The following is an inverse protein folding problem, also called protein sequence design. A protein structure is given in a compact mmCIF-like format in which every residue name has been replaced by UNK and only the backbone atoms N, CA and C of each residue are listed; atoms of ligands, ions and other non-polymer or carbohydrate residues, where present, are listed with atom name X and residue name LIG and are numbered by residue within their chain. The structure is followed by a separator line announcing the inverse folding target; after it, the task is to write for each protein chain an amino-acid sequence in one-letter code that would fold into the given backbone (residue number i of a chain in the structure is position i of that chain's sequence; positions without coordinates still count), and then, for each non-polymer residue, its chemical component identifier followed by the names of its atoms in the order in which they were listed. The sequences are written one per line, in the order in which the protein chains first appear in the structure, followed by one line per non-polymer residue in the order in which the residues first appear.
data_IF_042391058515
#
_entry.id   IF_042391058515
#
_cell.length_a   1.000
_cell.length_b   1.000
_cell.length_c   1.000
_cell.angle_alpha   90.00
_cell.angle_beta   90.00
_cell.angle_gamma   90.00
#
_symmetry.space_group_name_H-M   'P 1'
#
loop_
_entity.id
_entity.type
_entity.pdbx_description
1 polymer ?
#
# COMPACT_ATOMS: atom_id res chain seq x y z
N UNK A 1 -2.49 21.45 2.12
CA UNK A 1 -2.83 20.74 1.87
C UNK A 1 -2.89 19.38 1.89
N UNK A 2 -4.03 18.76 1.86
CA UNK A 2 -4.75 17.53 2.21
C UNK A 2 -4.28 16.30 1.03
N UNK A 3 -3.78 15.36 1.77
CA UNK A 3 -3.84 14.45 0.51
C UNK A 3 -4.82 13.37 0.83
N UNK A 4 -4.98 12.32 -0.05
CA UNK A 4 -6.11 11.06 0.17
C UNK A 4 -5.51 9.63 -0.21
N UNK A 5 -6.17 8.84 0.20
CA UNK A 5 -6.07 6.99 -0.21
C UNK A 5 -7.22 6.72 -0.95
N UNK A 6 -6.40 5.66 -2.22
CA UNK A 6 -7.16 5.81 -3.33
C UNK A 6 -7.38 4.16 -3.16
N UNK A 7 -8.02 3.40 -3.09
CA UNK A 7 -8.39 2.02 -2.92
C UNK A 7 -8.77 1.10 -4.24
N UNK A 8 -7.74 0.45 -4.24
CA UNK A 8 -8.57 -0.57 -5.95
C UNK A 8 -8.91 -1.68 -5.12
N UNK A 9 -10.05 -1.73 -5.37
CA UNK A 9 -10.79 -2.84 -5.01
C UNK A 9 -11.38 -4.10 -5.55
N UNK A 10 -10.37 -3.59 -6.85
CA UNK A 10 -10.76 -5.14 -7.44
C UNK A 10 -9.50 -4.59 -8.81
N UNK A 11 -8.87 -5.62 -8.78
CA UNK A 11 -7.93 -6.00 -10.41
C UNK A 11 -8.85 -5.28 -11.64
N UNK A 12 -7.65 -4.08 -12.32
CA UNK A 12 -7.98 -4.06 -14.43
C UNK A 12 -8.23 -2.32 -14.38
N UNK A 13 -8.48 -1.70 -13.30
CA UNK A 13 -8.46 -0.12 -13.46
C UNK A 13 -7.31 0.38 -12.78
N UNK A 14 -5.61 -0.45 -13.00
CA UNK A 14 -4.54 0.14 -12.56
C UNK A 14 -4.38 1.23 -13.10
N UNK A 15 -4.31 1.03 -14.62
CA UNK A 15 -4.16 2.12 -15.75
C UNK A 15 -4.63 3.56 -15.10
N UNK A 16 -6.08 3.61 -15.24
CA UNK A 16 -6.91 4.18 -15.07
C UNK A 16 -6.67 5.33 -14.05
N UNK A 17 -6.17 4.95 -12.76
CA UNK A 17 -6.36 5.22 -11.58
C UNK A 17 -4.97 6.04 -12.00
N UNK A 18 -3.77 5.66 -12.11
CA UNK A 18 -2.17 6.03 -11.69
C UNK A 18 -2.36 7.17 -13.24
N UNK A 19 -2.94 7.02 -14.79
CA UNK A 19 -3.07 7.77 -15.41
C UNK A 19 -3.90 9.24 -14.61
N UNK A 20 -5.22 9.33 -13.84
CA UNK A 20 -5.67 10.27 -13.37
C UNK A 20 -4.46 10.91 -12.50
N UNK A 21 -3.90 10.04 -11.51
CA UNK A 21 -3.18 10.76 -9.98
C UNK A 21 -1.83 11.31 -11.23
N UNK A 22 -1.67 11.03 -12.27
CA UNK A 22 -0.48 11.87 -13.19
C UNK A 22 -0.57 12.81 -13.56
N UNK A 23 -2.04 12.94 -14.39
CA UNK A 23 -3.20 13.94 -14.97
C UNK A 23 -3.21 15.22 -13.80
N UNK A 24 -3.54 14.82 -12.74
CA UNK A 24 -3.79 15.63 -11.76
C UNK A 24 -2.32 16.11 -10.96
N UNK A 25 -1.29 15.88 -11.44
CA UNK A 25 -0.26 16.38 -10.75
C UNK A 25 -0.11 15.53 -8.82
N UNK A 26 -0.69 14.25 -8.61
CA UNK A 26 -0.73 14.43 -7.68
C UNK A 26 -0.34 13.00 -6.66
N UNK A 27 1.24 12.42 -7.66
CA UNK A 27 1.92 11.22 -7.16
C UNK A 27 2.20 11.35 -5.70
N UNK A 28 2.91 12.59 -5.02
CA UNK A 28 3.03 12.53 -4.06
C UNK A 28 1.88 12.89 -3.12
N UNK A 29 1.04 13.12 -3.12
CA UNK A 29 0.14 13.23 -2.50
C UNK A 29 -1.15 12.66 -2.69
N UNK A 30 -0.78 11.39 -2.83
CA UNK A 30 -1.97 9.98 -2.79
C UNK A 30 -1.39 8.93 -2.43
N UNK A 31 -1.89 8.17 -1.87
CA UNK A 31 -1.71 6.57 -1.40
C UNK A 31 -2.62 5.54 -2.00
N UNK A 32 -1.95 5.03 -3.25
CA UNK A 32 -2.68 3.87 -3.91
C UNK A 32 -2.39 2.29 -2.70
N UNK A 33 -3.84 1.84 -2.31
CA UNK A 33 -3.80 1.22 -1.75
C UNK A 33 -5.39 -0.06 -2.03
N UNK A 34 -5.06 -1.60 -1.56
CA UNK A 34 -5.41 -2.66 -1.82
C UNK A 34 -4.91 -3.91 -0.98
N UNK A 35 -6.07 -4.97 -0.80
CA UNK A 35 -5.29 -5.96 0.05
C UNK A 35 -5.17 -6.98 -1.25
N UNK A 36 -5.38 -6.58 -2.48
CA UNK A 36 -5.10 -7.25 -3.57
C UNK A 36 -3.18 -7.21 -3.85
N UNK A 37 -2.28 -8.10 -3.72
CA UNK A 37 -0.70 -7.77 -4.60
C UNK A 37 -0.86 -7.18 -5.80
N UNK A 38 -1.64 -7.70 -7.03
CA UNK A 38 -0.72 -7.24 -8.06
C UNK A 38 -1.05 -6.43 -8.74
N UNK A 39 -2.78 -5.66 -8.24
CA UNK A 39 -3.03 -3.97 -8.79
C UNK A 39 -1.68 -3.33 -8.27
N UNK A 40 -1.23 -3.43 -7.10
CA UNK A 40 -0.02 -2.85 -5.92
C UNK A 40 1.08 -3.05 -6.87
N UNK A 41 2.00 -4.23 -7.19
CA UNK A 41 2.45 -4.01 -8.44
C UNK A 41 2.23 -3.64 -10.18
N UNK A 42 1.39 -3.79 -10.25
CA UNK A 42 1.37 -2.86 -11.67
C UNK A 42 0.94 -1.43 -11.36
N UNK A 43 0.74 -0.79 -10.51
CA UNK A 43 0.73 0.67 -9.93
C UNK A 43 2.41 1.24 -9.81
N UNK A 44 3.10 0.24 -9.66
CA UNK A 44 4.42 0.58 -9.20
C UNK A 44 5.12 0.42 -10.46
N UNK A 45 5.04 -0.68 -11.51
CA UNK A 45 5.38 -0.07 -12.77
C UNK A 45 4.82 0.53 -13.36
N UNK A 46 3.99 1.20 -13.65
CA UNK A 46 3.64 2.23 -14.25
C UNK A 46 4.11 3.68 -13.97
N UNK A 47 3.92 3.69 -12.20
CA UNK A 47 4.31 4.91 -11.71
C UNK A 47 5.30 4.14 -10.38
N UNK A 48 6.80 4.27 -10.42
CA UNK A 48 7.10 4.05 -9.72
C UNK A 48 7.07 5.45 -8.00
N UNK A 49 6.92 6.48 -8.51
CA UNK A 49 7.00 7.37 -7.55
C UNK A 49 5.51 7.39 -6.66
N UNK A 50 4.46 6.99 -7.08
CA UNK A 50 3.31 6.74 -6.44
C UNK A 50 3.15 5.94 -5.18
N UNK A 51 3.41 6.31 -4.22
CA UNK A 51 3.50 5.62 -3.30
C UNK A 51 2.07 4.61 -2.71
N UNK A 52 2.68 3.21 -2.26
CA UNK A 52 1.62 2.42 -2.35
C UNK A 52 1.32 1.71 -0.84
N UNK A 53 0.22 1.09 -0.90
CA UNK A 53 0.16 0.29 0.68
C UNK A 53 -0.54 -0.76 0.28
N UNK A 54 -0.68 -2.18 1.12
CA UNK A 54 -1.05 -3.47 1.37
C UNK A 54 -1.78 -3.83 2.88
N UNK A 55 -3.02 -4.02 2.16
CA UNK A 55 -3.96 -3.82 3.58
C UNK A 55 -3.74 -5.65 3.65
N UNK A 56 -3.51 -6.29 5.05
CA UNK A 56 -2.95 -7.22 5.44
C UNK A 56 -3.99 -7.54 6.36
N UNK A 57 -5.18 -8.46 6.20
CA UNK A 57 -6.15 -8.95 7.34
C UNK A 57 -5.48 -9.62 8.22
N UNK A 58 -4.25 -10.37 7.68
CA UNK A 58 -3.91 -11.43 9.12
C UNK A 58 -2.27 -11.24 9.21
N UNK A 59 -1.59 -10.27 9.91
CA UNK A 59 -0.37 -9.89 10.18
C UNK A 59 0.68 -11.15 10.25
N UNK A 60 1.46 -10.87 9.70
CA UNK A 60 2.71 -12.27 10.00
C UNK A 60 4.15 -11.62 9.55
N UNK A 61 4.88 -12.65 9.59
CA UNK A 61 6.43 -12.56 9.38
C UNK A 61 6.21 -12.85 7.26
N UNK A 62 5.41 -13.35 6.96
CA UNK A 62 5.16 -13.98 5.65
C UNK A 62 4.18 -12.52 4.93
N UNK A 63 3.38 -11.92 5.54
CA UNK A 63 2.44 -10.61 5.55
C UNK A 63 2.97 -9.66 4.84
N UNK A 64 4.63 -9.31 5.68
CA UNK A 64 5.43 -8.55 5.18
C UNK A 64 5.91 -8.58 4.18
N UNK A 65 6.44 -9.97 3.63
CA UNK A 65 7.07 -10.72 2.72
C UNK A 65 6.37 -10.27 1.58
N UNK A 66 5.50 -10.43 1.25
CA UNK A 66 4.22 -10.19 0.57
C UNK A 66 4.34 -8.41 -0.25
N UNK A 67 4.15 -7.84 1.19
CA UNK A 67 4.62 -6.58 1.07
C UNK A 67 5.72 -6.09 -0.09
N UNK A 68 6.70 -7.28 0.92
CA UNK A 68 7.77 -6.23 -0.07
C UNK A 68 8.08 -6.71 -1.46
N UNK A 69 7.91 -8.21 -1.96
CA UNK A 69 7.58 -9.07 -3.09
C UNK A 69 6.64 -7.88 -3.85
N UNK A 70 5.32 -6.70 -3.73
CA UNK A 70 4.71 -6.09 -4.33
C UNK A 70 5.44 -4.73 -4.34
N UNK A 71 6.47 -4.57 -3.54
CA UNK A 71 7.09 -3.19 -3.36
C UNK A 71 6.10 -2.09 -2.51
N UNK A 72 5.18 -2.75 -1.65
CA UNK A 72 4.19 -2.08 -0.97
C UNK A 72 5.52 -0.68 0.01
N UNK A 73 4.51 0.40 0.11
CA UNK A 73 5.73 1.17 0.77
C UNK A 73 5.29 1.20 2.50
N UNK A 74 3.79 0.80 2.55
CA UNK A 74 3.10 0.69 3.92
C UNK A 74 2.03 -0.53 4.01
N UNK A 75 2.42 -0.99 5.02
CA UNK A 75 1.43 -2.12 5.49
C UNK A 75 0.24 -1.64 6.33
N UNK A 76 -1.00 -2.31 6.21
CA UNK A 76 -2.02 -1.36 6.95
C UNK A 76 -2.72 -2.70 7.43
N UNK A 77 -3.14 -2.48 9.12
CA UNK A 77 -3.57 -3.73 9.58
C UNK A 77 -4.63 -2.78 10.64
N UNK A 78 -5.75 -3.80 10.64
CA UNK A 78 -7.17 -3.58 11.92
C UNK A 78 -6.36 -3.34 13.29
N UNK A 79 -6.73 -2.34 13.86
CA UNK A 79 -6.22 -2.07 15.32
C UNK A 79 -6.20 -3.25 16.24
N UNK A 80 -7.44 -4.21 15.81
CA UNK A 80 -7.82 -5.52 16.73
C UNK A 80 -6.24 -6.46 16.65
N UNK A 81 -5.92 -6.20 15.52
CA UNK A 81 -4.92 -7.18 15.30
C UNK A 81 -3.28 -7.12 14.96
N UNK A 82 -3.39 -5.78 15.40
CA UNK A 82 -1.82 -4.90 15.79
C UNK A 82 -0.97 -5.54 17.11
N UNK A 83 0.28 -5.60 17.06
CA UNK A 83 0.80 -6.21 17.57
C UNK A 83 2.25 -5.82 17.42
N UNK A 84 3.38 -5.31 18.71
CA UNK A 84 4.29 -4.33 18.78
C UNK A 84 5.46 -5.25 17.71
N UNK A 85 5.60 -6.46 17.54
CA UNK A 85 6.73 -7.03 17.43
C UNK A 85 6.17 -7.08 15.34
N UNK A 86 5.17 -7.18 15.43
CA UNK A 86 4.82 -6.90 13.87
C UNK A 86 5.28 -5.47 13.47
N UNK A 87 4.73 -4.63 14.27
CA UNK A 87 5.33 -2.51 14.17
C UNK A 87 7.09 -3.10 13.81
N UNK A 88 7.53 -3.35 15.14
CA UNK A 88 8.90 -3.03 14.53
C UNK A 88 9.49 -4.19 13.64
N UNK A 89 9.37 -4.99 13.00
CA UNK A 89 9.65 -5.95 12.13
C UNK A 89 9.38 -5.40 11.25
N UNK A 90 8.10 -4.58 10.84
CA UNK A 90 7.76 -3.84 9.30
C UNK A 90 8.72 -2.78 9.46
N UNK A 91 9.24 -1.85 10.34
CA UNK A 91 10.09 -1.19 10.50
C UNK A 91 11.27 -1.68 9.83
N UNK A 92 12.29 -2.71 10.77
CA UNK A 92 13.39 -3.78 10.50
C UNK A 92 13.14 -3.57 8.80
N UNK A 93 11.75 -3.61 7.97
CA UNK A 93 12.11 -3.96 6.78
C UNK A 93 11.87 -2.80 5.74
N UNK A 94 11.93 -1.65 6.54
CA UNK A 94 11.71 -0.25 5.74
C UNK A 94 10.32 0.03 5.15
N UNK A 95 9.65 -0.91 6.03
CA UNK A 95 7.88 -0.59 5.59
C UNK A 95 7.17 0.43 6.61
N UNK A 96 6.95 1.13 6.40
CA UNK A 96 5.97 2.07 7.10
C UNK A 96 4.15 1.37 7.84
N UNK A 97 4.04 1.57 8.96
CA UNK A 97 2.71 0.82 9.62
C UNK A 97 1.79 2.15 9.31
N UNK A 98 0.24 1.68 9.17
CA UNK A 98 -0.93 2.09 8.70
C UNK A 98 -1.83 1.31 9.59
N UNK A 99 -2.82 1.98 10.63
CA UNK A 99 -3.67 1.03 11.29
C UNK A 99 -5.10 1.76 11.10
N UNK A 100 -5.85 1.07 11.04
CA UNK A 100 -7.77 1.04 10.80
C UNK A 100 -8.11 0.32 12.00
N UNK A 101 -9.46 0.97 11.84
CA UNK A 101 -10.64 0.08 12.81
C UNK A 101 -12.35 0.03 12.48
#
# INVERSE_FOLDING_TARGET
MSGGFLEIKQPGIELEVVSKVMRWGLEEKVVVLSEHMEPLRRVKRLNPAVTTQLDIPNPSPSSLRAALVCMANIVSVHSLMLDESFVELAHRRGLLVNVWG
#
